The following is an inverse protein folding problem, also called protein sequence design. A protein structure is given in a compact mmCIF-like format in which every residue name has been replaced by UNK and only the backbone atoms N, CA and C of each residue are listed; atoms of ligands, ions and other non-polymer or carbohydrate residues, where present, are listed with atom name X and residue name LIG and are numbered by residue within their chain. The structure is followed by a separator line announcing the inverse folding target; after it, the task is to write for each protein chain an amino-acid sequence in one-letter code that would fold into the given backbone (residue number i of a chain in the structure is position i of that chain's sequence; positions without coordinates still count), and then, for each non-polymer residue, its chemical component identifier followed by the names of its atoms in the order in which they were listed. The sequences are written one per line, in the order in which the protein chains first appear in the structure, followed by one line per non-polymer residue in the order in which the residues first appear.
data_IF_247839574662
#
_entry.id   IF_247839574662
#
_cell.length_a   1.000
_cell.length_b   1.000
_cell.length_c   1.000
_cell.angle_alpha   90.00
_cell.angle_beta   90.00
_cell.angle_gamma   90.00
#
_symmetry.space_group_name_H-M   'P 1'
#
loop_
_entity.id
_entity.type
_entity.pdbx_description
1 polymer ?
#
# COMPACT_ATOMS: atom_id res chain seq x y z
N UNK A 1 -19.89 5.52 12.44
CA UNK A 1 -20.25 4.16 12.18
C UNK A 1 -18.52 3.69 11.73
N UNK A 2 -18.34 2.28 12.18
CA UNK A 2 -17.15 1.67 11.59
C UNK A 2 -17.31 1.52 9.46
N UNK A 3 -16.52 2.14 9.31
CA UNK A 3 -16.65 2.20 7.59
C UNK A 3 -15.95 1.33 6.98
N UNK A 4 -15.94 0.92 5.37
CA UNK A 4 -15.20 0.16 4.83
C UNK A 4 -13.66 0.24 4.86
N UNK A 5 -12.77 1.64 5.02
CA UNK A 5 -11.79 2.14 5.45
C UNK A 5 -11.32 1.66 6.94
N UNK A 6 -12.60 1.76 7.34
CA UNK A 6 -11.95 1.48 9.32
C UNK A 6 -11.26 0.03 9.18
N UNK A 7 -12.11 -1.17 8.37
CA UNK A 7 -12.06 -2.26 8.54
C UNK A 7 -10.56 -2.49 7.75
N UNK A 8 -10.59 -1.92 6.70
CA UNK A 8 -9.22 -2.39 5.96
C UNK A 8 -7.32 -1.82 6.75
N UNK A 9 -7.84 -0.70 7.31
CA UNK A 9 -7.04 0.03 8.19
C UNK A 9 -6.41 -0.71 9.67
N UNK A 10 -7.56 -1.54 9.85
CA UNK A 10 -7.41 -2.19 11.45
C UNK A 10 -7.38 -3.56 10.65
N UNK A 11 -7.26 -4.44 9.73
CA UNK A 11 -6.24 -5.36 8.93
C UNK A 11 -4.93 -5.06 8.53
N UNK A 12 -4.31 -3.89 8.81
CA UNK A 12 -2.83 -3.50 8.87
C UNK A 12 -2.40 -4.14 9.86
N UNK A 13 -1.87 -5.23 10.69
CA UNK A 13 -0.39 -5.60 11.49
C UNK A 13 0.27 -4.88 11.09
N UNK A 14 0.96 -4.32 10.00
CA UNK A 14 2.14 -3.65 9.58
C UNK A 14 2.17 -2.64 8.43
N UNK A 15 2.98 -1.57 8.73
CA UNK A 15 3.21 -0.71 7.71
C UNK A 15 4.55 -0.33 7.39
N UNK A 16 5.15 0.18 6.61
CA UNK A 16 6.64 0.81 6.82
C UNK A 16 6.39 1.04 5.04
N UNK A 17 6.89 2.44 5.26
CA UNK A 17 7.10 2.97 3.85
C UNK A 17 8.98 2.83 3.54
N UNK A 18 9.65 2.53 2.96
CA UNK A 18 11.46 2.46 2.77
C UNK A 18 11.23 3.24 1.37
N UNK A 19 12.14 4.03 1.84
CA UNK A 19 12.75 5.17 0.55
C UNK A 19 14.18 4.60 -0.09
N UNK A 20 14.82 4.40 -0.82
CA UNK A 20 15.96 4.15 -1.31
C UNK A 20 16.31 4.99 -2.50
N UNK A 21 17.21 5.83 -2.34
CA UNK A 21 17.81 6.81 -2.87
C UNK A 21 18.37 6.71 -4.43
N UNK A 22 19.06 5.40 -3.96
CA UNK A 22 19.82 4.81 -5.37
C UNK A 22 19.12 3.97 -6.06
N UNK A 23 17.98 3.60 -5.69
CA UNK A 23 16.95 2.95 -7.09
C UNK A 23 15.89 3.59 -6.99
N UNK A 24 15.91 4.84 -6.60
CA UNK A 24 14.70 5.68 -6.71
C UNK A 24 13.54 5.23 -6.25
N UNK A 25 13.43 4.01 -5.24
CA UNK A 25 12.12 3.25 -5.40
C UNK A 25 11.63 4.00 -3.83
N UNK A 26 10.50 4.07 -4.04
CA UNK A 26 9.68 4.27 -2.75
C UNK A 26 8.44 2.99 -2.69
N UNK A 27 9.06 2.64 -1.48
CA UNK A 27 8.12 0.81 -1.52
C UNK A 27 7.65 0.82 0.15
N UNK A 28 5.80 0.64 0.03
CA UNK A 28 5.12 0.73 1.04
C UNK A 28 4.99 -1.01 0.79
N UNK A 29 5.74 -0.95 2.37
CA UNK A 29 5.45 -2.45 2.54
C UNK A 29 4.36 -3.00 3.53
N UNK A 30 3.03 -3.31 3.34
CA UNK A 30 2.00 -3.67 4.48
C UNK A 30 2.00 -5.68 5.14
N UNK A 31 1.92 -6.15 5.69
CA UNK A 31 0.71 -6.69 6.45
C UNK A 31 -0.02 -7.06 7.14
N UNK A 32 -1.28 -7.56 6.10
CA UNK A 32 -2.73 -7.58 6.53
C UNK A 32 -3.06 -8.85 7.06
N UNK A 33 -4.06 -8.89 7.84
CA UNK A 33 -4.37 -10.10 8.65
C UNK A 33 -5.37 -9.99 7.26
N UNK A 34 -5.42 -11.26 6.66
CA UNK A 34 -6.53 -11.82 5.75
C UNK A 34 -7.86 -12.47 6.30
N UNK A 35 -7.67 -12.76 7.64
CA UNK A 35 -9.03 -13.38 8.42
C UNK A 35 -9.80 -12.46 8.60
N UNK A 36 -9.38 -10.92 8.53
CA UNK A 36 -10.20 -9.40 8.80
C UNK A 36 -10.72 -8.69 7.00
N UNK A 37 -9.57 -9.00 6.36
CA UNK A 37 -9.49 -8.37 5.00
C UNK A 37 -8.80 -8.88 4.10
N UNK A 38 -9.12 -9.78 2.78
CA UNK A 38 -8.71 -10.47 1.57
C UNK A 38 -7.39 -9.19 1.15
N UNK A 39 -6.15 -9.30 0.44
CA UNK A 39 -5.70 -8.61 0.00
C UNK A 39 -6.16 -7.89 -1.36
N UNK A 40 -7.15 -8.54 -1.89
CA UNK A 40 -7.44 -7.97 -3.25
C UNK A 40 -8.63 -6.78 -2.78
N UNK A 41 -9.22 -7.32 -1.75
CA UNK A 41 -10.78 -6.16 -1.43
C UNK A 41 -9.56 -4.77 -0.76
N UNK A 42 -8.67 -4.84 0.08
CA UNK A 42 -7.72 -3.97 0.87
C UNK A 42 -7.31 -3.32 -0.39
N UNK A 43 -6.80 -3.86 -1.73
CA UNK A 43 -6.28 -3.41 -2.77
C UNK A 43 -7.33 -2.79 -3.70
N UNK A 44 -8.46 -2.88 -3.71
CA UNK A 44 -9.36 -2.40 -4.35
C UNK A 44 -10.01 -0.67 -3.31
N UNK A 45 -10.11 -0.85 -2.26
CA UNK A 45 -10.46 0.03 -1.34
C UNK A 45 -9.71 1.11 -1.50
N UNK A 46 -7.86 0.69 -1.34
CA UNK A 46 -7.47 1.51 -1.52
C UNK A 46 -6.82 1.69 -2.86
N UNK A 47 -6.75 1.49 -4.14
CA UNK A 47 -6.39 1.78 -5.15
C UNK A 47 -6.02 3.10 -5.61
N UNK A 48 -6.87 4.08 -5.25
CA UNK A 48 -7.22 5.38 -5.42
C UNK A 48 -6.11 6.23 -5.06
N UNK A 49 -5.87 5.36 -3.78
CA UNK A 49 -4.66 6.50 -2.99
C UNK A 49 -3.16 6.18 -3.65
N UNK A 50 -2.88 4.60 -3.67
CA UNK A 50 -1.94 4.19 -4.31
C UNK A 50 -1.77 4.48 -6.11
N UNK A 51 -2.46 5.14 -6.85
CA UNK A 51 -2.60 5.80 -8.09
C UNK A 51 -1.99 6.93 -7.63
N UNK A 52 -2.75 7.55 -6.51
CA UNK A 52 -2.57 9.29 -6.12
C UNK A 52 -0.61 8.94 -5.46
N UNK A 53 -0.09 7.78 -4.92
CA UNK A 53 1.20 7.96 -4.69
C UNK A 53 1.93 7.60 -5.70
N UNK A 54 1.56 6.66 -6.88
CA UNK A 54 2.27 6.52 -8.13
C UNK A 54 2.68 7.93 -8.73
N UNK A 55 1.26 9.28 -8.96
CA UNK A 55 1.49 10.18 -9.50
C UNK A 55 2.53 11.20 -8.47
N UNK A 56 2.34 11.28 -7.28
CA UNK A 56 3.47 11.89 -6.45
C UNK A 56 5.05 11.50 -6.82
N UNK A 57 5.03 10.36 -6.97
CA UNK A 57 6.11 9.67 -6.82
C UNK A 57 6.97 9.89 -8.30
N UNK A 58 6.35 9.40 -8.93
CA UNK A 58 6.86 10.41 -10.80
C UNK A 58 7.37 11.90 -10.38
N UNK A 59 6.63 12.99 -10.34
CA UNK A 59 6.54 14.19 -10.42
C UNK A 59 7.83 14.21 -9.46
N UNK A 60 8.64 13.64 -8.20
CA UNK A 60 9.64 13.60 -7.79
C UNK A 60 10.67 12.12 -8.60
N UNK A 61 10.46 12.19 -9.34
CA UNK A 61 11.41 11.07 -10.62
C UNK A 61 12.07 9.89 -9.61
N UNK A 62 10.63 9.44 -8.70
CA UNK A 62 10.81 8.13 -8.41
C UNK A 62 9.82 6.94 -8.14
N UNK A 63 9.92 6.09 -8.19
CA UNK A 63 9.17 4.63 -8.71
C UNK A 63 8.42 4.20 -7.49
N UNK A 64 6.77 4.80 -6.70
CA UNK A 64 5.93 3.94 -6.43
C UNK A 64 5.83 2.45 -5.89
N UNK A 65 5.68 1.47 -5.44
CA UNK A 65 5.97 0.83 -5.39
C UNK A 65 4.57 0.07 -4.04
N UNK A 66 4.20 -1.17 -4.15
CA UNK A 66 3.86 -1.66 -2.92
C UNK A 66 4.03 -3.31 -2.92
N UNK A 67 4.38 -3.39 -1.71
CA UNK A 67 4.42 -5.19 -1.58
C UNK A 67 3.31 -5.54 -0.43
N UNK A 68 2.27 -6.20 -0.13
CA UNK A 68 1.39 -6.49 0.81
C UNK A 68 1.75 -8.37 0.87
N UNK A 69 1.72 -8.45 2.26
CA UNK A 69 2.81 -9.73 2.41
C UNK A 69 3.68 -10.31 1.88
N UNK A 70 4.39 -10.25 1.30
CA UNK A 70 5.38 -10.31 0.35
C UNK A 70 5.16 -10.63 -0.65
N UNK A 71 4.14 -10.45 -1.18
CA UNK A 71 3.52 -10.17 -2.61
C UNK A 71 3.76 -8.61 -3.32
N UNK A 72 4.44 -8.66 -4.36
CA UNK A 72 4.58 -7.44 -5.15
C UNK A 72 3.46 -6.88 -6.19
N UNK A 73 2.68 -6.26 -6.11
CA UNK A 73 1.17 -5.98 -5.96
C UNK A 73 1.43 -4.79 -7.40
N UNK A 74 1.92 -3.94 -7.02
CA UNK A 74 1.97 -2.61 -8.16
C UNK A 74 3.44 -2.23 -8.10
#
# INVERSE_FOLDING_TARGET
TFDIHDRVNYAVVHSFLNVDDATRDITLNLTIDNEICPVMEYFEIFLIRMVMCRRAASFLKAVFRIEINGAKIL
#
